data_IF_862422114974
#
_entry.id   IF_862422114974
#
_cell.length_a   1.000
_cell.length_b   1.000
_cell.length_c   1.000
_cell.angle_alpha   90.00
_cell.angle_beta   90.00
_cell.angle_gamma   90.00
#
_symmetry.space_group_name_H-M   'P 1'
#
loop_
_entity.id
_entity.type
_entity.pdbx_description
1 polymer ?
#
# COMPACT_ATOMS: atom_id res chain seq x y z
N UNK A 1 10.58 13.46 -3.31
CA UNK A 1 11.88 14.09 -3.79
C UNK A 1 12.68 12.74 -4.17
N UNK A 2 13.36 12.99 -5.44
CA UNK A 2 14.20 11.79 -5.56
C UNK A 2 15.65 12.29 -4.70
N UNK A 3 16.02 11.08 -4.14
CA UNK A 3 17.32 11.06 -3.30
C UNK A 3 18.69 10.67 -4.41
N UNK A 4 18.97 11.86 -4.78
CA UNK A 4 20.35 12.16 -6.56
C UNK A 4 21.22 12.30 -4.97
N UNK A 5 22.46 11.97 -5.52
CA UNK A 5 24.12 12.46 -5.02
C UNK A 5 24.37 12.87 -6.41
N UNK A 6 24.80 14.01 -6.03
CA UNK A 6 25.56 14.80 -7.25
C UNK A 6 26.86 14.62 -7.66
N UNK A 7 27.91 14.18 -8.56
CA UNK A 7 29.30 13.98 -8.31
C UNK A 7 29.41 15.07 -9.67
N UNK A 8 30.06 15.82 -9.33
CA UNK A 8 31.71 16.85 -10.21
C UNK A 8 32.46 15.65 -10.77
N UNK A 9 32.97 15.05 -12.27
CA UNK A 9 33.77 14.63 -12.68
C UNK A 9 34.89 15.72 -13.13
N UNK A 10 36.00 15.96 -12.93
CA UNK A 10 37.26 16.66 -13.40
C UNK A 10 38.41 16.07 -13.91
N UNK A 11 38.32 15.24 -15.50
CA UNK A 11 39.32 14.54 -15.75
C UNK A 11 38.88 12.91 -15.34
N UNK A 12 39.56 12.78 -13.97
CA UNK A 12 39.47 10.99 -13.24
C UNK A 12 39.25 11.59 -11.78
N UNK A 13 39.27 12.86 -11.42
CA UNK A 13 38.86 13.30 -10.18
C UNK A 13 37.92 13.50 -10.01
N UNK A 14 36.97 12.65 -9.01
CA UNK A 14 35.28 13.07 -8.09
C UNK A 14 35.14 13.97 -7.15
N UNK A 15 34.23 14.69 -6.92
CA UNK A 15 34.06 15.71 -5.88
C UNK A 15 32.41 15.29 -5.98
N UNK A 16 32.00 14.77 -4.41
CA UNK A 16 30.79 14.42 -4.37
C UNK A 16 30.07 15.91 -3.98
N UNK A 17 29.25 16.31 -4.35
CA UNK A 17 28.55 17.73 -3.84
C UNK A 17 27.83 17.72 -2.97
N UNK A 18 26.98 16.58 -2.57
CA UNK A 18 25.55 16.30 -1.50
C UNK A 18 26.33 14.80 -0.54
N UNK A 19 26.69 15.44 0.39
CA UNK A 19 27.25 14.19 1.47
C UNK A 19 25.62 13.47 1.90
N UNK A 20 24.62 12.52 1.09
CA UNK A 20 23.75 11.49 1.96
C UNK A 20 24.08 10.38 2.43
N UNK A 21 23.76 9.86 3.69
CA UNK A 21 23.13 8.93 4.38
C UNK A 21 22.11 8.24 4.08
N UNK A 22 22.15 6.92 3.12
CA UNK A 22 21.35 6.20 3.01
C UNK A 22 20.90 5.28 4.04
N UNK A 23 19.34 4.57 3.67
CA UNK A 23 19.71 3.98 5.03
C UNK A 23 19.31 2.46 4.49
N UNK A 24 20.22 1.45 5.53
CA UNK A 24 19.35 -0.01 4.92
C UNK A 24 18.50 -0.22 5.20
N UNK A 25 17.69 -0.75 3.39
CA UNK A 25 16.52 -1.21 3.33
C UNK A 25 15.46 0.02 2.58
N UNK A 26 16.29 1.00 1.76
CA UNK A 26 16.26 1.69 0.81
C UNK A 26 15.76 1.16 -0.41
N UNK A 27 14.87 0.79 -1.10
CA UNK A 27 14.08 0.02 -1.78
C UNK A 27 13.44 1.17 -2.99
N UNK A 28 13.89 2.22 -2.78
CA UNK A 28 13.12 3.78 -3.53
C UNK A 28 14.76 4.34 -4.31
N UNK A 29 14.84 3.69 -5.33
CA UNK A 29 15.50 4.97 -6.53
C UNK A 29 16.48 5.79 -6.09
N UNK A 30 17.73 5.65 -5.15
CA UNK A 30 18.71 6.57 -5.01
C UNK A 30 19.46 6.48 -6.32
N UNK A 31 19.75 7.54 -7.24
CA UNK A 31 20.78 7.50 -8.05
C UNK A 31 21.83 8.50 -8.07
N UNK A 32 22.86 8.10 -9.10
CA UNK A 32 24.00 9.06 -9.19
C UNK A 32 23.94 9.75 -10.67
N UNK A 33 24.11 11.35 -10.42
CA UNK A 33 24.59 12.07 -11.54
C UNK A 33 25.96 12.53 -11.40
N UNK A 34 26.30 11.76 -11.90
CA UNK A 34 28.04 12.38 -12.66
C UNK A 34 27.71 13.45 -13.93
N UNK A 35 28.63 14.52 -13.67
CA UNK A 35 28.77 15.33 -14.49
C UNK A 35 30.40 15.69 -14.28
N UNK A 36 30.29 15.67 -15.85
CA UNK A 36 31.57 15.64 -16.12
C UNK A 36 31.88 17.25 -16.77
N UNK A 37 32.99 18.01 -15.83
CA UNK A 37 33.23 19.26 -16.27
C UNK A 37 34.24 19.81 -17.05
N UNK A 38 35.34 18.63 -16.65
CA UNK A 38 36.63 18.48 -18.03
C UNK A 38 36.79 16.84 -18.15
N UNK A 39 36.90 16.54 -19.17
CA UNK A 39 37.08 14.80 -19.65
C UNK A 39 38.61 15.47 -20.72
N UNK A 40 39.57 13.75 -20.02
CA UNK A 40 40.77 14.14 -20.64
C UNK A 40 40.74 13.72 -21.95
N UNK A 41 40.87 14.18 -22.93
CA UNK A 41 41.31 13.37 -24.59
C UNK A 41 39.79 13.02 -25.28
N UNK A 42 38.40 13.67 -24.33
CA UNK A 42 37.41 13.01 -25.57
C UNK A 42 36.72 14.23 -25.41
N UNK A 43 35.57 14.74 -26.37
CA UNK A 43 35.04 15.70 -26.62
C UNK A 43 33.29 15.30 -26.13
N UNK A 44 33.54 14.04 -26.19
CA UNK A 44 31.78 13.40 -25.04
C UNK A 44 32.17 11.99 -24.35
N UNK A 45 30.89 11.93 -23.84
CA UNK A 45 30.71 11.15 -23.22
C UNK A 45 29.55 9.40 -24.12
N UNK A 46 28.90 10.25 -24.37
CA UNK A 46 27.97 9.75 -25.47
C UNK A 46 28.62 8.75 -26.04
N UNK A 47 27.67 7.38 -26.04
CA UNK A 47 28.13 5.88 -26.78
C UNK A 47 29.29 5.31 -25.98
N UNK A 48 29.62 5.27 -25.11
CA UNK A 48 31.41 4.97 -24.20
C UNK A 48 29.97 4.21 -23.17
N UNK A 49 30.75 3.40 -22.50
CA UNK A 49 30.46 2.48 -21.41
C UNK A 49 30.90 2.75 -20.07
N UNK A 50 30.22 2.89 -18.60
CA UNK A 50 30.37 2.95 -17.70
C UNK A 50 30.70 1.07 -16.66
N UNK A 51 31.96 0.78 -16.59
CA UNK A 51 31.80 -0.12 -15.62
C UNK A 51 31.66 0.37 -13.94
N UNK A 52 30.91 -0.17 -13.38
CA UNK A 52 30.65 0.55 -12.07
C UNK A 52 30.66 -0.64 -11.01
N UNK A 53 31.63 -0.79 -10.13
CA UNK A 53 32.12 -1.75 -9.10
C UNK A 53 31.30 -0.97 -7.93
N UNK A 54 31.10 -1.79 -7.25
CA UNK A 54 30.53 -1.79 -6.08
C UNK A 54 31.44 -2.22 -4.61
N UNK A 55 32.59 -2.36 -4.18
CA UNK A 55 33.35 -2.63 -2.96
C UNK A 55 32.31 -2.49 -1.89
N UNK A 56 31.50 -3.21 -1.31
CA UNK A 56 30.47 -3.21 -0.22
C UNK A 56 31.94 -3.45 1.31
N UNK A 57 31.05 -3.53 2.39
CA UNK A 57 31.69 -3.49 3.72
C UNK A 57 31.87 -4.41 4.37
N UNK A 58 31.42 -5.70 3.53
CA UNK A 58 31.96 -7.12 4.31
C UNK A 58 33.42 -7.54 2.90
N UNK A 59 33.68 -6.58 2.38
CA UNK A 59 34.85 -6.58 1.23
C UNK A 59 34.02 -7.82 -0.21
N UNK A 60 32.80 -8.01 -0.28
CA UNK A 60 32.01 -8.57 -1.71
C UNK A 60 32.64 -7.50 -2.39
N UNK A 61 31.43 -7.53 -3.98
CA UNK A 61 31.65 -6.50 -4.18
C UNK A 61 31.02 -6.91 -5.73
N UNK A 62 30.33 -5.96 -6.06
CA UNK A 62 28.84 -6.10 -7.53
C UNK A 62 29.99 -5.05 -8.19
N UNK A 63 29.41 -5.92 -9.67
CA UNK A 63 29.58 -5.25 -10.91
C UNK A 63 28.43 -5.12 -11.63
N UNK A 64 28.03 -3.84 -12.59
CA UNK A 64 27.43 -3.71 -13.73
C UNK A 64 27.99 -2.65 -14.83
N UNK A 65 27.25 -2.89 -15.86
CA UNK A 65 28.13 -2.02 -17.04
C UNK A 65 26.52 -1.74 -17.10
N UNK A 66 26.99 0.13 -17.86
CA UNK A 66 25.94 1.05 -18.11
C UNK A 66 26.24 1.80 -19.52
N UNK A 67 25.64 2.02 -20.32
CA UNK A 67 25.76 2.51 -21.80
C UNK A 67 25.38 4.04 -21.55
N UNK A 68 26.67 4.85 -21.82
CA UNK A 68 26.46 6.78 -21.39
C UNK A 68 25.67 7.42 -22.97
N UNK A 69 23.83 7.86 -22.74
CA UNK A 69 23.87 8.38 -23.92
C UNK A 69 23.58 9.77 -23.93
N UNK A 70 24.48 10.65 -22.47
CA UNK A 70 24.02 11.68 -22.43
C UNK A 70 25.57 12.15 -22.57
N UNK A 71 25.89 13.66 -23.22
CA UNK A 71 26.75 14.49 -24.09
C UNK A 71 27.94 14.42 -22.63
N UNK A 72 27.72 14.97 -21.62
CA UNK A 72 28.83 15.23 -20.59
C UNK A 72 28.27 14.80 -19.05
N UNK A 73 26.68 14.24 -19.14
CA UNK A 73 26.48 13.63 -17.70
C UNK A 73 25.38 12.55 -17.85
N UNK A 74 25.84 11.63 -17.09
CA UNK A 74 25.02 10.50 -16.36
C UNK A 74 24.17 10.35 -15.34
N UNK A 75 22.92 9.98 -15.31
CA UNK A 75 22.41 9.84 -14.09
C UNK A 75 21.90 8.16 -14.33
N UNK A 76 22.37 7.27 -13.11
CA UNK A 76 21.68 5.74 -12.75
C UNK A 76 21.55 5.56 -11.85
N UNK A 77 21.03 4.75 -11.62
CA UNK A 77 20.72 4.11 -9.79
C UNK A 77 21.58 3.17 -9.38
N UNK A 78 21.79 3.34 -7.86
CA UNK A 78 22.44 2.90 -6.99
C UNK A 78 22.33 1.35 -7.05
N UNK A 79 23.09 0.71 -7.36
CA UNK A 79 22.72 -0.93 -7.33
C UNK A 79 22.19 -1.38 -5.74
N UNK A 80 21.16 -2.02 -5.60
CA UNK A 80 20.44 -2.56 -4.68
C UNK A 80 21.54 -2.89 -3.49
N UNK A 81 22.49 -3.78 -3.79
CA UNK A 81 23.17 -4.45 -2.77
C UNK A 81 23.64 -3.27 -1.78
N UNK A 82 24.23 -2.07 -1.87
CA UNK A 82 24.77 -1.08 -1.37
C UNK A 82 23.81 -0.70 0.21
N UNK A 83 22.37 -1.08 -0.60
CA UNK A 83 21.50 -0.76 1.32
C UNK A 83 21.41 -2.18 1.82
N UNK A 84 22.01 -3.47 1.29
CA UNK A 84 21.51 -4.61 2.31
C UNK A 84 22.06 -4.29 3.61
N UNK A 85 23.49 -4.34 3.36
CA UNK A 85 24.73 -3.83 4.48
C UNK A 85 24.79 -2.82 5.07
N UNK A 86 24.72 -2.25 6.24
CA UNK A 86 25.35 -1.24 7.32
C UNK A 86 26.85 -0.80 6.68
N UNK A 87 27.55 0.52 6.51
CA UNK A 87 28.28 0.69 6.40
C UNK A 87 28.88 1.84 5.05
N UNK A 88 30.12 1.62 4.45
CA UNK A 88 30.45 2.52 3.91
C UNK A 88 30.97 1.43 2.46
N UNK A 89 30.40 2.11 1.31
CA UNK A 89 30.25 0.81 0.04
C UNK A 89 31.55 2.09 -0.86
N UNK A 90 32.48 1.16 -1.27
CA UNK A 90 33.16 2.20 -2.29
C UNK A 90 32.53 1.85 -3.69
N UNK A 91 32.32 2.77 -4.39
CA UNK A 91 32.00 2.88 -5.92
C UNK A 91 33.20 3.16 -7.00
N UNK A 92 33.61 2.01 -7.32
CA UNK A 92 35.16 2.75 -8.75
C UNK A 92 33.91 2.31 -9.63
N UNK A 93 34.46 3.58 -10.85
CA UNK A 93 34.06 3.74 -11.71
C UNK A 93 34.87 3.93 -12.90
N UNK A 94 35.02 2.93 -13.93
CA UNK A 94 36.08 2.77 -15.05
C UNK A 94 35.22 2.71 -16.51
N UNK A 95 35.30 4.33 -16.89
CA UNK A 95 34.95 4.26 -18.18
C UNK A 95 35.60 3.48 -19.36
N UNK A 96 35.19 2.88 -20.04
CA UNK A 96 35.44 1.89 -21.30
C UNK A 96 35.40 2.44 -22.79
N UNK A 97 36.10 2.34 -23.26
CA UNK A 97 36.01 3.12 -24.67
C UNK A 97 37.12 2.22 -25.60
N UNK A 98 36.36 0.71 -26.46
CA UNK A 98 37.39 -0.26 -27.07
C UNK A 98 38.75 -0.83 -26.05
N UNK A 99 39.61 -0.62 -26.47
CA UNK A 99 40.84 -0.87 -25.11
C UNK A 99 40.99 -0.19 -24.35
N UNK A 100 40.91 1.36 -24.10
CA UNK A 100 41.51 2.03 -23.47
C UNK A 100 40.54 2.09 -22.04
N UNK A 101 40.65 2.28 -20.85
CA UNK A 101 40.67 2.17 -20.11
C UNK A 101 40.56 3.70 -19.04
N UNK A 102 39.58 4.09 -18.40
CA UNK A 102 40.09 5.41 -17.41
C UNK A 102 39.42 5.35 -16.40
N UNK A 103 39.83 4.68 -15.13
CA UNK A 103 39.27 4.82 -13.87
C UNK A 103 39.23 6.25 -12.85
N UNK A 104 38.28 6.41 -12.69
CA UNK A 104 37.41 7.61 -11.68
C UNK A 104 38.03 7.22 -10.39
N UNK A 105 38.22 8.41 -9.55
CA UNK A 105 38.44 8.20 -8.02
C UNK A 105 37.56 7.59 -7.65
N UNK A 106 37.77 6.40 -6.63
CA UNK A 106 36.65 6.25 -5.58
C UNK A 106 35.73 7.46 -4.99
N UNK A 107 34.29 7.05 -5.07
CA UNK A 107 33.01 7.47 -4.50
C UNK A 107 32.70 6.71 -3.61
N UNK A 108 32.25 7.43 -2.02
CA UNK A 108 31.70 6.07 -1.05
C UNK A 108 30.54 6.93 -0.41
N UNK A 109 29.47 6.12 -0.64
CA UNK A 109 28.10 5.88 -0.51
C UNK A 109 28.23 5.22 1.05
N UNK A 110 27.61 6.10 2.02
CA UNK A 110 27.52 5.84 3.19
C UNK A 110 25.75 5.44 3.02
N UNK A 111 25.67 3.78 4.47
CA UNK A 111 24.49 3.58 4.53
C UNK A 111 24.43 2.91 6.01
N UNK A 112 23.35 4.02 6.57
CA UNK A 112 23.31 3.61 7.99
C UNK A 112 21.76 2.36 8.31
N UNK A 113 23.03 1.45 9.46
CA UNK A 113 21.89 0.43 10.13
C UNK A 113 20.51 1.07 10.99
N UNK A 114 19.42 1.07 10.61
CA UNK A 114 18.31 1.04 11.62
C UNK A 114 18.73 -0.27 12.27
N UNK A 115 18.87 -0.10 13.85
CA UNK A 115 18.23 -0.69 15.14
C UNK A 115 17.02 -0.03 15.75
N UNK A 116 16.28 -1.07 15.23
CA UNK A 116 14.63 -1.24 16.16
C UNK A 116 15.02 -0.78 17.51
N UNK A 117 14.58 0.39 17.71
CA UNK A 117 14.85 0.78 19.50
C UNK A 117 15.76 1.76 19.61
N UNK A 118 16.40 2.36 18.85
CA UNK A 118 17.41 3.68 19.17
C UNK A 118 16.69 4.64 19.06
N UNK A 119 16.38 6.00 20.42
CA UNK A 119 15.48 7.36 20.14
C UNK A 119 16.31 8.02 19.37
N UNK A 120 15.87 8.99 18.88
CA UNK A 120 16.50 10.34 17.36
C UNK A 120 17.41 11.28 18.63
N UNK A 121 18.69 10.69 18.26
CA UNK A 121 19.87 12.06 18.48
C UNK A 121 19.61 13.46 18.14
N UNK A 122 18.48 13.68 17.63
CA UNK A 122 18.45 15.45 17.50
C UNK A 122 17.50 16.02 18.79
N UNK A 123 18.83 16.65 19.11
CA UNK A 123 18.60 17.50 20.58
C UNK A 123 17.13 18.16 20.29
N UNK A 124 17.36 18.97 18.96
CA UNK A 124 15.44 20.16 19.02
C UNK A 124 14.43 19.22 18.41
N UNK A 125 14.56 18.16 18.05
CA UNK A 125 13.32 17.38 18.16
C UNK A 125 12.98 16.17 19.79
N UNK A 126 14.06 16.45 20.38
CA UNK A 126 13.72 15.54 21.44
C UNK A 126 13.26 17.06 22.37
N UNK A 127 13.48 18.48 22.29
CA UNK A 127 12.77 19.47 23.50
C UNK A 127 11.16 19.65 22.71
N UNK A 128 11.06 19.44 21.11
CA UNK A 128 10.16 19.72 20.14
C UNK A 128 9.15 18.84 21.10
N UNK A 129 9.69 17.34 20.96
CA UNK A 129 9.02 16.26 21.58
C UNK A 129 8.58 16.30 23.23
N UNK A 130 9.49 16.72 23.82
CA UNK A 130 9.23 17.32 25.40
C UNK A 130 7.59 18.50 25.69
N UNK A 131 8.00 19.49 24.68
CA UNK A 131 7.01 20.30 24.78
C UNK A 131 5.68 19.70 24.12
N UNK A 132 5.88 18.80 23.29
CA UNK A 132 4.61 18.44 22.82
C UNK A 132 3.85 17.36 23.97
N UNK A 133 4.78 16.46 24.74
CA UNK A 133 4.13 15.38 25.50
C UNK A 133 3.65 16.47 27.25
N UNK A 134 4.34 17.67 27.15
CA UNK A 134 3.59 18.40 28.13
C UNK A 134 2.76 19.03 28.08
N UNK A 135 2.41 19.63 26.97
CA UNK A 135 0.92 20.08 26.38
C UNK A 135 0.44 19.22 26.36
N UNK A 136 0.15 17.99 25.70
CA UNK A 136 -0.80 17.06 25.25
C UNK A 136 -1.29 16.18 26.92
N UNK A 137 -0.33 16.20 28.13
CA UNK A 137 -0.52 15.92 29.01
C UNK A 137 -1.40 16.85 30.03
N UNK A 138 -1.41 18.32 30.01
CA UNK A 138 -1.99 19.51 30.34
C UNK A 138 -3.40 19.44 29.78
N UNK A 139 -3.75 18.81 28.31
CA UNK A 139 -4.55 18.92 27.55
C UNK A 139 -5.79 17.82 28.45
N UNK A 140 -5.13 16.57 28.84
CA UNK A 140 -5.31 15.39 29.13
C UNK A 140 -6.07 15.23 30.34
N UNK A 141 -5.35 16.08 31.44
CA UNK A 141 -5.66 16.74 32.68
C UNK A 141 -7.20 17.36 32.61
N UNK A 142 -7.21 18.61 31.83
CA UNK A 142 -8.27 19.52 32.04
C UNK A 142 -9.11 18.72 31.78
N UNK A 143 -9.71 17.67 29.98
CA UNK A 143 -10.42 17.04 29.93
C UNK A 143 -11.27 15.94 30.82
N UNK A 144 -10.09 15.38 31.50
CA UNK A 144 -10.07 14.37 32.51
C UNK A 144 -11.19 15.30 33.63
N UNK A 145 -10.46 16.45 33.93
CA UNK A 145 -11.14 17.33 35.28
C UNK A 145 -12.80 17.76 35.04
N UNK A 146 -13.05 17.98 33.54
CA UNK A 146 -14.27 18.61 32.95
C UNK A 146 -15.29 17.18 32.97
N UNK A 147 -14.78 15.83 32.64
CA UNK A 147 -15.09 14.90 32.33
C UNK A 147 -15.88 14.38 33.76
N UNK A 148 -15.03 14.74 34.67
CA UNK A 148 -15.39 14.55 36.09
C UNK A 148 -16.13 15.17 36.52
N UNK A 149 -16.27 16.64 36.06
CA UNK A 149 -17.52 17.48 36.54
C UNK A 149 -18.49 17.22 36.09
N UNK A 150 -18.83 16.76 34.47
CA UNK A 150 -20.05 16.37 33.60
C UNK A 150 -20.35 15.10 34.53
N UNK A 151 -20.09 13.86 34.69
CA UNK A 151 -20.06 12.82 35.91
C UNK A 151 -20.81 13.18 36.95
N UNK A 152 -20.20 14.08 37.66
CA UNK A 152 -21.06 14.44 39.39
C UNK A 152 -22.22 15.27 38.98
N UNK A 153 -22.14 15.69 38.00
CA UNK A 153 -23.77 16.78 37.92
C UNK A 153 -24.70 15.26 36.93
N UNK A 154 -24.36 14.84 36.23
CA UNK A 154 -25.36 13.82 35.76
C UNK A 154 -25.63 12.64 36.90
N UNK A 155 -24.88 12.24 37.78
CA UNK A 155 -25.10 11.38 39.13
C UNK A 155 -26.25 12.49 39.83
N UNK A 156 -25.86 13.82 40.34
CA UNK A 156 -26.81 14.65 41.17
C UNK A 156 -28.23 14.53 40.37
N UNK A 157 -28.24 14.52 39.03
CA UNK A 157 -29.72 14.81 38.29
C UNK A 157 -30.61 13.61 38.30
N UNK A 158 -29.73 12.54 38.19
CA UNK A 158 -29.91 11.16 38.23
C UNK A 158 -30.70 10.56 39.56
N UNK A 159 -29.45 11.14 40.86
CA UNK A 159 -30.36 10.86 42.07
C UNK A 159 -31.36 11.28 42.69
N UNK A 160 -31.26 13.20 41.87
CA UNK A 160 -33.29 13.76 42.02
C UNK A 160 -34.35 13.13 41.94
N UNK A 161 -34.08 12.40 40.54
CA UNK A 161 -35.08 11.95 39.64
C UNK A 161 -35.30 10.66 40.60
N UNK A 162 -34.37 9.86 40.69
CA UNK A 162 -34.87 8.74 41.94
C UNK A 162 -35.90 9.18 42.92
N UNK A 163 -35.09 10.12 43.33
CA UNK A 163 -36.01 10.37 44.85
C UNK A 163 -37.17 11.20 44.46
N UNK A 164 -37.45 12.22 43.37
CA UNK A 164 -38.65 12.37 42.84
C UNK A 164 -39.83 11.15 42.69
N UNK A 165 -39.01 10.19 41.91
CA UNK A 165 -39.84 8.75 41.99
C UNK A 165 -40.28 8.02 43.01
N UNK A 166 -39.33 7.85 44.16
CA UNK A 166 -39.62 7.31 44.99
C UNK A 166 -40.36 8.12 46.09
N UNK A 167 -40.58 9.03 46.19
CA UNK A 167 -42.00 10.07 46.66
C UNK A 167 -42.72 10.00 45.85
N UNK A 168 -42.97 9.89 44.61
CA UNK A 168 -44.36 9.50 43.39
C UNK A 168 -44.62 7.68 43.77
N UNK A 169 -43.90 6.86 44.69
CA UNK A 169 -44.43 5.58 44.32
C UNK A 169 -44.84 5.58 46.10
N UNK A 170 -44.78 6.15 46.87
CA UNK A 170 -45.10 5.93 48.23
C UNK A 170 -46.40 5.96 48.19
N UNK A 171 -47.28 5.02 47.77
CA UNK A 171 -48.37 4.92 48.26
C UNK A 171 -48.29 3.70 49.43
N UNK A 172 -49.49 3.50 50.29
CA UNK A 172 -49.12 2.61 51.13
C UNK A 172 -48.93 0.80 51.06
N UNK A 173 -48.59 0.77 52.12
CA UNK A 173 -47.57 -0.42 52.48
C UNK A 173 -48.42 -1.72 52.47
N UNK A 174 -48.38 -2.31 51.26
CA UNK A 174 -48.29 -4.22 51.04
C UNK A 174 -47.08 -4.97 51.47
N UNK A 175 -48.40 -6.22 52.10
CA UNK A 175 -47.28 -7.28 52.50
C UNK A 175 -46.31 -7.87 51.90
N UNK A 176 -45.63 -8.16 53.08
CA UNK A 176 -44.53 -8.83 52.47
C UNK A 176 -44.30 -10.30 51.53
N UNK A 177 -43.78 -10.14 50.27
CA UNK A 177 -44.04 -11.50 49.60
C UNK A 177 -42.78 -12.53 49.99
N UNK A 178 -42.94 -14.00 49.40
CA UNK A 178 -41.69 -15.15 50.40
C UNK A 178 -40.78 -14.94 49.02
N UNK A 179 -39.75 -14.77 49.55
CA UNK A 179 -38.59 -15.12 49.31
C UNK A 179 -38.25 -16.16 48.50
N UNK A 180 -37.87 -15.78 46.92
CA UNK A 180 -37.94 -16.83 45.86
C UNK A 180 -36.73 -17.50 46.01
N UNK A 181 -36.70 -19.10 45.75
CA UNK A 181 -35.82 -20.09 45.87
C UNK A 181 -34.42 -19.45 45.31
N UNK A 182 -33.20 -19.86 45.49
CA UNK A 182 -31.73 -20.04 45.04
C UNK A 182 -31.46 -20.49 43.51
N UNK A 183 -30.82 -19.74 42.29
CA UNK A 183 -30.47 -20.51 41.53
C UNK A 183 -29.56 -21.83 41.57
N UNK A 184 -29.74 -22.78 40.31
CA UNK A 184 -28.78 -23.31 40.51
C UNK A 184 -27.57 -23.54 39.79
N UNK A 185 -26.23 -23.70 40.54
CA UNK A 185 -24.86 -23.97 40.38
C UNK A 185 -24.39 -24.09 38.81
N UNK A 186 -23.85 -23.12 38.12
CA UNK A 186 -23.28 -23.16 36.86
C UNK A 186 -22.16 -24.76 36.40
N UNK A 187 -22.40 -25.28 35.22
CA UNK A 187 -21.06 -26.04 34.80
C UNK A 187 -20.34 -25.77 34.60
N UNK A 188 -18.95 -25.29 34.62
CA UNK A 188 -17.91 -25.38 34.13
C UNK A 188 -17.41 -26.40 33.02
N UNK A 189 -16.76 -26.37 31.95
CA UNK A 189 -15.23 -26.95 31.43
C UNK A 189 -15.41 -27.55 30.07
N UNK A 190 -15.26 -26.83 29.29
CA UNK A 190 -14.43 -27.02 28.14
C UNK A 190 -13.34 -26.33 27.64
N UNK A 191 -12.57 -26.03 28.01
CA UNK A 191 -10.97 -25.26 27.40
C UNK A 191 -11.00 -25.88 26.00
N UNK A 192 -11.49 -25.33 24.87
CA UNK A 192 -10.17 -25.44 24.00
C UNK A 192 -9.97 -24.05 23.79
N UNK A 193 -8.90 -23.88 24.13
CA UNK A 193 -8.20 -22.06 23.28
C UNK A 193 -8.00 -21.89 22.25
N UNK A 194 -8.77 -22.14 21.66
CA UNK A 194 -8.07 -21.23 20.28
C UNK A 194 -9.20 -20.03 19.56
N UNK A 195 -9.41 -19.05 20.11
CA UNK A 195 -10.25 -17.71 20.11
C UNK A 195 -9.90 -17.74 18.09
N UNK A 196 -10.86 -17.82 17.59
CA UNK A 196 -10.76 -17.75 16.30
C UNK A 196 -10.57 -16.23 15.84
N UNK A 197 -9.58 -15.68 15.36
CA UNK A 197 -9.62 -14.10 15.09
C UNK A 197 -10.57 -13.72 15.02
N UNK A 198 -10.92 -12.53 15.02
CA UNK A 198 -12.21 -11.77 14.85
C UNK A 198 -11.76 -11.20 13.30
N UNK A 199 -12.86 -11.88 12.71
CA UNK A 199 -13.12 -11.28 11.32
C UNK A 199 -13.62 -9.70 11.24
N UNK A 200 -13.66 -9.05 11.91
CA UNK A 200 -13.21 -7.68 11.82
C UNK A 200 -11.96 -7.30 11.89
N UNK A 201 -11.34 -7.56 12.06
CA UNK A 201 -9.77 -7.29 12.03
C UNK A 201 -8.42 -8.09 11.30
N UNK A 202 -9.24 -8.82 10.24
CA UNK A 202 -8.56 -9.20 9.27
C UNK A 202 -8.04 -8.22 8.14
N UNK A 203 -7.62 -7.16 7.92
CA UNK A 203 -7.54 -6.27 6.98
C UNK A 203 -5.89 -6.54 6.73
N UNK A 204 -5.52 -7.89 6.90
CA UNK A 204 -3.83 -8.05 6.17
C UNK A 204 -3.25 -7.49 5.35
N UNK A 205 -3.93 -6.45 4.46
CA UNK A 205 -4.12 -5.65 3.54
C UNK A 205 -3.35 -4.34 4.00
N UNK A 206 -2.47 -3.89 3.59
CA UNK A 206 -1.85 -2.60 3.87
C UNK A 206 -2.38 -1.90 4.22
N UNK A 207 -2.57 -1.53 5.83
CA UNK A 207 -2.98 -0.57 6.35
C UNK A 207 -2.17 0.14 5.91
N UNK A 208 -2.08 1.76 5.00
CA UNK A 208 -1.18 2.64 5.02
C UNK A 208 -0.95 3.40 6.85
N UNK A 209 0.11 2.98 7.18
CA UNK A 209 0.54 3.56 8.50
C UNK A 209 0.47 4.95 8.14
N UNK A 210 -0.49 5.85 9.18
CA UNK A 210 -0.95 7.11 8.76
C UNK A 210 -0.12 8.28 9.54
N UNK A 211 0.76 8.30 8.66
CA UNK A 211 2.01 9.26 8.44
C UNK A 211 1.87 10.29 7.11
N UNK A 212 0.61 10.16 6.73
CA UNK A 212 0.41 11.54 5.97
C UNK A 212 -1.21 11.83 6.01
N UNK A 213 -0.81 13.20 6.39
CA UNK A 213 -1.80 14.29 7.31
C UNK A 213 -2.58 13.13 7.76
N UNK A 214 -2.68 13.46 9.00
CA UNK A 214 -3.37 12.60 10.07
C UNK A 214 -5.44 13.46 10.09
N UNK A 215 -5.92 12.58 8.93
CA UNK A 215 -7.24 13.61 8.62
C UNK A 215 -8.43 13.13 9.56
N UNK A 216 -8.15 12.22 10.81
CA UNK A 216 -8.41 12.69 12.02
C UNK A 216 -8.87 13.73 12.95
N UNK A 217 -7.61 14.20 12.90
CA UNK A 217 -6.73 15.52 13.26
C UNK A 217 -7.87 16.60 12.60
N UNK A 218 -7.79 16.35 11.50
CA UNK A 218 -8.22 17.49 10.58
C UNK A 218 -9.60 17.81 10.52
N UNK A 219 -10.29 16.32 10.70
CA UNK A 219 -11.77 16.23 10.78
C UNK A 219 -12.68 16.48 12.59
N UNK A 220 -11.53 16.84 13.36
CA UNK A 220 -11.34 16.95 14.56
C UNK A 220 -11.22 18.92 15.29
N UNK A 221 -10.32 19.34 14.33
CA UNK A 221 -10.11 20.72 14.34
C UNK A 221 -11.55 21.72 13.95
N UNK A 222 -12.06 22.05 14.71
CA UNK A 222 -12.85 23.35 15.02
C UNK A 222 -12.78 24.02 13.60
N UNK A 223 -13.44 24.92 12.56
CA UNK A 223 -13.37 25.42 11.54
C UNK A 223 -12.36 26.96 11.64
N UNK A 224 -10.96 26.83 11.63
CA UNK A 224 -10.53 28.16 11.27
C UNK A 224 -10.70 28.22 9.94
N UNK A 225 -10.84 29.41 9.71
CA UNK A 225 -10.88 30.39 8.28
C UNK A 225 -10.10 29.98 7.75
N UNK A 226 -9.52 29.30 6.75
CA UNK A 226 -9.12 28.97 5.80
C UNK A 226 -9.81 28.48 4.93
N UNK A 227 -10.49 29.08 3.72
CA UNK A 227 -11.33 29.06 3.15
C UNK A 227 -10.82 27.60 1.82
N UNK A 228 -10.23 27.17 2.09
CA UNK A 228 -9.92 25.82 1.34
C UNK A 228 -9.61 24.33 2.03
N UNK A 229 -11.08 24.64 3.28
CA UNK A 229 -11.10 23.00 3.39
C UNK A 229 -12.64 23.29 3.99
N UNK A 230 -13.45 22.45 3.07
CA UNK A 230 -14.36 22.03 3.84
C UNK A 230 -15.12 20.64 4.17
N UNK A 231 -15.70 20.22 5.23
CA UNK A 231 -16.29 19.50 5.54
C UNK A 231 -17.82 19.42 5.60
N UNK A 232 -18.37 18.25 5.20
CA UNK A 232 -19.50 17.77 4.04
C UNK A 232 -20.22 16.27 4.89
N UNK A 233 -21.08 16.04 4.10
CA UNK A 233 -21.73 14.53 3.81
C UNK A 233 -22.20 14.27 3.20
N UNK A 234 -21.40 12.97 1.89
CA UNK A 234 -21.27 12.64 0.46
C UNK A 234 -20.61 13.50 -0.49
N UNK A 235 -20.58 12.86 -1.69
CA UNK A 235 -19.87 13.22 -2.27
C UNK A 235 -19.92 14.76 -3.06
N UNK A 236 -19.26 15.51 -2.92
CA UNK A 236 -18.93 17.17 -3.40
C UNK A 236 -19.75 17.07 -4.71
N UNK A 237 -19.47 16.32 -5.31
CA UNK A 237 -19.66 16.17 -7.08
C UNK A 237 -20.62 16.76 -7.30
N UNK A 238 -21.27 18.07 -7.55
CA UNK A 238 -21.96 18.44 -8.42
C UNK A 238 -23.19 19.00 -6.76
N UNK A 239 -22.62 19.22 -6.10
CA UNK A 239 -23.53 19.29 -4.49
C UNK A 239 -22.67 20.58 -3.78
N UNK A 240 -21.34 20.57 -4.15
CA UNK A 240 -20.83 21.74 -3.25
C UNK A 240 -19.89 22.63 -4.34
N UNK A 241 -20.03 24.02 -3.95
CA UNK A 241 -19.55 25.06 -4.71
C UNK A 241 -18.28 25.56 -4.15
N UNK A 242 -17.24 25.86 -4.94
CA UNK A 242 -15.41 25.96 -4.27
C UNK A 242 -15.24 26.60 -5.06
N UNK A 243 -13.96 27.35 -4.68
CA UNK A 243 -12.53 27.44 -5.68
C UNK A 243 -12.02 26.30 -6.06
N UNK A 244 -10.83 26.46 -6.97
CA UNK A 244 -9.81 25.69 -7.46
C UNK A 244 -9.20 25.41 -6.34
N UNK A 245 -8.42 24.27 -5.84
CA UNK A 245 -7.64 24.17 -4.74
C UNK A 245 -8.41 23.76 -3.38
N UNK A 246 -9.40 24.10 -3.20
CA UNK A 246 -10.09 23.52 -2.22
C UNK A 246 -10.43 22.11 -1.85
N UNK A 247 -9.94 21.61 -0.65
CA UNK A 247 -10.52 20.54 -0.45
C UNK A 247 -11.53 19.84 0.70
N UNK A 248 -12.10 19.19 0.09
CA UNK A 248 -13.31 18.68 0.81
C UNK A 248 -13.73 17.29 1.70
N UNK A 249 -13.66 16.97 3.01
CA UNK A 249 -13.80 15.77 3.56
C UNK A 249 -14.90 15.33 3.46
N UNK A 250 -15.03 14.47 2.98
CA UNK A 250 -16.50 13.50 3.21
C UNK A 250 -16.60 12.52 4.64
N UNK A 251 -17.42 13.45 5.47
CA UNK A 251 -17.65 12.18 6.58
C UNK A 251 -18.44 10.92 6.45
N UNK A 252 -19.27 10.76 5.96
CA UNK A 252 -19.46 9.36 5.35
C UNK A 252 -18.64 8.58 4.64
N UNK A 253 -17.55 9.02 4.17
CA UNK A 253 -16.75 7.81 3.32
C UNK A 253 -17.53 7.40 2.22
N UNK A 254 -18.17 7.97 1.18
CA UNK A 254 -19.38 7.89 0.04
C UNK A 254 -18.86 7.30 -0.67
N UNK A 255 -18.80 6.05 -1.07
CA UNK A 255 -18.38 4.95 -1.89
C UNK A 255 -17.01 4.99 -1.86
N UNK A 256 -16.50 4.80 -0.14
CA UNK A 256 -14.71 4.99 0.66
C UNK A 256 -14.04 5.77 0.14
N UNK A 257 -14.62 6.81 -0.77
CA UNK A 257 -13.69 8.36 -0.95
C UNK A 257 -14.19 9.33 0.27
N UNK A 258 -13.11 9.90 0.81
CA UNK A 258 -12.97 10.56 2.39
C UNK A 258 -12.36 11.50 1.69
N UNK A 259 -11.09 12.09 1.09
CA UNK A 259 -10.54 13.33 0.86
C UNK A 259 -10.73 13.60 -0.26
N UNK A 260 -11.41 15.01 -1.20
CA UNK A 260 -11.40 15.20 -2.50
C UNK A 260 -10.47 16.76 -2.31
N UNK A 261 -10.55 16.88 -3.98
CA UNK A 261 -9.63 18.27 -4.08
C UNK A 261 -10.58 18.79 -5.27
N UNK A 262 -10.87 20.07 -5.10
CA UNK A 262 -11.19 20.98 -6.28
C UNK A 262 -10.55 21.31 -7.62
N UNK A 263 -10.06 20.51 -8.74
CA UNK A 263 -9.55 20.37 -9.81
C UNK A 263 -10.11 21.38 -10.71
N UNK A 264 -10.83 21.97 -10.90
CA UNK A 264 -11.49 23.00 -11.83
C UNK A 264 -12.40 23.58 -11.80
N UNK A 265 -13.28 24.63 -12.20
CA UNK A 265 -13.71 25.69 -11.63
C UNK A 265 -15.70 25.31 -12.12
N UNK A 266 -16.13 23.98 -12.81
CA UNK A 266 -17.16 23.63 -12.82
C UNK A 266 -17.41 22.40 -11.95
N UNK A 267 -18.75 22.54 -11.42
CA UNK A 267 -19.00 21.99 -9.84
C UNK A 267 -19.14 20.70 -10.13
N UNK A 268 -19.07 19.79 -10.73
CA UNK A 268 -18.55 18.57 -10.92
C UNK A 268 -17.13 18.59 -11.03
N UNK A 269 -16.32 19.57 -11.13
CA UNK A 269 -14.49 18.67 -11.56
C UNK A 269 -13.85 18.55 -9.85
N UNK A 270 -14.63 17.89 -8.97
CA UNK A 270 -13.50 17.31 -8.03
C UNK A 270 -12.44 16.04 -8.10
N UNK A 271 -11.80 15.85 -7.51
CA UNK A 271 -10.79 14.54 -7.66
C UNK A 271 -10.82 13.83 -6.34
N UNK A 272 -11.10 12.74 -6.12
CA UNK A 272 -10.39 11.80 -5.09
C UNK A 272 -9.27 11.38 -4.69
N UNK A 273 -8.58 12.07 -3.70
CA UNK A 273 -7.10 12.19 -3.57
C UNK A 273 -6.76 11.16 -2.26
N UNK A 274 -7.70 10.90 -0.82
CA UNK A 274 -7.81 10.07 -0.40
C UNK A 274 -8.87 9.23 -0.44
N UNK A 275 -9.10 7.59 -0.53
CA UNK A 275 -10.14 6.92 -0.62
C UNK A 275 -9.36 5.35 -0.15
N UNK A 276 -10.32 4.59 0.33
CA UNK A 276 -10.31 3.06 0.14
C UNK A 276 -11.56 2.27 0.31
N UNK A 277 -11.76 1.41 -1.47
CA UNK A 277 -12.95 0.58 -1.42
C UNK A 277 -13.29 -0.63 -0.75
N UNK A 278 -12.66 -0.21 0.34
CA UNK A 278 -12.69 -1.79 1.23
C UNK A 278 -12.09 -3.20 -0.08
N UNK A 279 -11.80 -4.15 1.03
CA UNK A 279 -11.94 -5.50 -0.02
C UNK A 279 -12.86 -5.91 -0.34
N UNK A 280 -12.96 -6.07 -1.74
CA UNK A 280 -14.15 -6.64 -2.26
C UNK A 280 -13.52 -7.93 -2.97
N UNK A 281 -14.28 -9.01 -2.44
CA UNK A 281 -14.44 -10.38 -2.95
C UNK A 281 -15.62 -11.12 -3.76
N UNK A 282 -14.95 -11.39 -4.76
CA UNK A 282 -15.22 -12.44 -5.79
C UNK A 282 -15.15 -13.36 -6.85
N UNK A 283 -15.91 -14.39 -7.38
CA UNK A 283 -15.49 -15.54 -7.86
C UNK A 283 -15.78 -15.70 -9.16
N UNK A 284 -14.78 -16.55 -9.69
CA UNK A 284 -14.48 -17.30 -11.52
C UNK A 284 -14.75 -18.23 -11.30
N UNK A 285 -15.04 -18.71 -12.78
CA UNK A 285 -16.19 -19.72 -13.46
C UNK A 285 -14.58 -21.15 -13.42
N UNK A 286 -13.48 -20.08 -13.46
CA UNK A 286 -12.08 -20.88 -13.52
C UNK A 286 -11.08 -21.46 -12.48
N UNK A 287 -11.74 -20.72 -11.37
CA UNK A 287 -10.82 -21.01 -9.72
C UNK A 287 -12.26 -21.39 -8.76
N UNK A 288 -11.08 -22.03 -8.14
CA UNK A 288 -11.29 -22.86 -6.88
C UNK A 288 -11.00 -21.90 -5.24
N UNK A 289 -11.90 -20.97 -5.10
CA UNK A 289 -11.54 -20.14 -3.88
C UNK A 289 -12.01 -18.96 -4.17
N UNK A 290 -12.03 -17.43 -4.06
CA UNK A 290 -11.83 -16.23 -4.42
C UNK A 290 -11.29 -15.29 -4.74
N UNK A 291 -11.27 -14.22 -5.34
CA UNK A 291 -10.19 -12.86 -5.81
C UNK A 291 -10.40 -12.37 -5.18
N UNK A 292 -9.93 -11.68 -4.68
CA UNK A 292 -9.91 -10.19 -3.80
C UNK A 292 -9.37 -9.07 -3.84
N UNK A 293 -10.01 -7.55 -4.27
CA UNK A 293 -9.08 -6.84 -4.75
C UNK A 293 -9.59 -5.41 -4.02
N UNK A 294 -9.04 -4.79 -3.92
CA UNK A 294 -9.02 -3.27 -3.14
C UNK A 294 -8.09 -2.12 -3.65
N UNK A 295 -8.88 -0.75 -3.97
CA UNK A 295 -7.95 -0.04 -4.01
C UNK A 295 -8.03 1.17 -3.08
N UNK A 296 -6.67 1.59 -2.53
CA UNK A 296 -6.43 2.72 -1.48
C UNK A 296 -5.71 3.65 -2.28
N UNK A 297 -6.44 4.72 -2.73
CA UNK A 297 -5.50 5.71 -3.37
C UNK A 297 -5.65 5.56 -4.74
N UNK A 298 -4.54 5.82 -5.68
CA UNK A 298 -4.12 4.92 -6.88
C UNK A 298 -3.47 3.67 -6.76
N UNK A 299 -3.42 3.15 -5.60
CA UNK A 299 -2.87 1.46 -5.49
C UNK A 299 -3.72 0.50 -5.57
N UNK A 300 -3.91 -0.24 -6.17
CA UNK A 300 -4.83 -1.35 -6.54
C UNK A 300 -4.31 -2.56 -5.66
N UNK A 301 -4.51 -3.49 -4.91
CA UNK A 301 -3.88 -4.84 -3.88
C UNK A 301 -4.54 -5.89 -4.86
N UNK A 302 -4.41 -7.08 -5.62
CA UNK A 302 -5.16 -7.95 -6.01
C UNK A 302 -4.41 -9.50 -5.24
N UNK A 303 -5.41 -10.21 -4.95
CA UNK A 303 -5.09 -11.51 -4.20
C UNK A 303 -5.98 -12.33 -4.69
N UNK A 304 -5.82 -14.03 -4.63
CA UNK A 304 -6.49 -15.13 -4.91
C UNK A 304 -6.19 -16.07 -3.64
N UNK A 305 -7.02 -16.78 -2.62
CA UNK A 305 -7.05 -17.32 -1.70
C UNK A 305 -8.90 -17.79 -1.57
N UNK A 306 -8.77 -18.14 -0.24
CA UNK A 306 -10.42 -18.73 0.63
C UNK A 306 -10.76 -19.91 0.47
N UNK A 307 -9.42 -20.94 0.52
CA UNK A 307 -10.17 -21.87 1.03
C UNK A 307 -9.29 -22.19 1.98
N UNK A 308 -8.83 -23.08 2.87
CA UNK A 308 -8.32 -23.53 4.34
C UNK A 308 -6.83 -23.46 3.70
N UNK A 309 -6.53 -22.50 4.61
CA UNK A 309 -5.24 -21.70 4.44
C UNK A 309 -5.08 -20.61 3.88
N UNK A 310 -5.92 -20.17 3.68
CA UNK A 310 -6.13 -19.17 2.25
C UNK A 310 -5.44 -19.56 0.59
N UNK A 311 -5.48 -20.60 0.90
CA UNK A 311 -4.94 -21.50 -0.59
C UNK A 311 -5.89 -20.55 -1.50
N UNK A 312 -5.92 -21.37 -2.54
CA UNK A 312 -6.99 -21.11 -4.07
C UNK A 312 -6.54 -22.53 -4.91
N UNK A 313 -7.12 -23.01 -6.41
CA UNK A 313 -7.33 -23.55 -6.95
C UNK A 313 -7.33 -23.35 -8.14
N UNK A 314 -7.28 -23.34 -9.63
CA UNK A 314 -7.77 -23.70 -10.98
C UNK A 314 -8.56 -24.99 -11.18
N UNK A 315 -9.22 -25.19 -11.60
CA UNK A 315 -10.28 -25.59 -11.82
C UNK A 315 -10.00 -26.87 -13.21
N UNK A 316 -10.10 -27.90 -13.28
CA UNK A 316 -10.07 -28.98 -14.06
C UNK A 316 -10.89 -28.21 -15.26
N UNK A 317 -9.77 -29.04 -16.43
CA UNK A 317 -10.29 -29.17 -17.76
C UNK A 317 -11.92 -29.04 -17.94
N UNK A 318 -12.09 -30.28 -17.80
CA UNK A 318 -13.60 -30.40 -17.82
C UNK A 318 -14.43 -29.39 -16.89
N UNK A 319 -13.83 -28.42 -16.59
CA UNK A 319 -14.93 -27.51 -15.94
C UNK A 319 -14.87 -26.27 -16.19
N UNK A 320 -13.93 -25.96 -16.72
CA UNK A 320 -13.34 -24.88 -17.22
C UNK A 320 -13.71 -24.69 -19.39
N UNK A 321 -14.22 -23.56 -19.30
CA UNK A 321 -14.93 -23.28 -20.63
C UNK A 321 -13.84 -23.53 -21.65
N UNK A 322 -13.53 -24.19 -22.80
CA UNK A 322 -12.51 -24.45 -23.81
C UNK A 322 -11.93 -23.12 -23.94
N UNK A 323 -12.90 -21.73 -24.21
CA UNK A 323 -12.48 -20.45 -25.07
C UNK A 323 -11.57 -19.36 -24.11
N UNK A 324 -11.55 -19.70 -22.72
CA UNK A 324 -11.47 -19.67 -21.43
C UNK A 324 -9.55 -20.02 -21.15
N UNK A 325 -9.12 -20.95 -21.85
CA UNK A 325 -7.22 -21.32 -21.87
C UNK A 325 -7.31 -21.34 -23.34
N UNK A 326 -5.78 -21.51 -23.69
CA UNK A 326 -5.58 -21.57 -24.72
C UNK A 326 -3.30 -21.78 -24.75
N UNK A 327 -3.44 -22.80 -25.52
CA UNK A 327 -2.11 -23.14 -25.52
C UNK A 327 -0.92 -21.68 -26.08
N UNK A 328 0.18 -21.07 -25.53
CA UNK A 328 0.37 -20.45 -26.08
C UNK A 328 2.11 -20.82 -26.22
N UNK A 329 2.37 -20.27 -27.39
CA UNK A 329 4.18 -20.86 -27.49
C UNK A 329 5.00 -19.60 -28.18
N UNK A 330 5.68 -19.18 -27.78
CA UNK A 330 6.49 -17.90 -27.77
C UNK A 330 7.89 -18.69 -27.84
N UNK A 331 8.80 -17.98 -28.19
CA UNK A 331 10.56 -18.60 -28.67
C UNK A 331 11.11 -19.86 -28.30
N UNK A 332 10.14 -21.02 -28.89
CA UNK A 332 9.84 -21.98 -27.91
C UNK A 332 9.72 -22.55 -26.53
N UNK A 333 9.31 -21.91 -25.86
CA UNK A 333 8.65 -22.20 -24.77
C UNK A 333 6.86 -22.13 -24.71
N UNK A 334 6.03 -23.19 -24.65
CA UNK A 334 5.29 -23.18 -24.00
C UNK A 334 4.50 -22.91 -22.82
N UNK A 335 3.52 -22.23 -22.67
CA UNK A 335 2.49 -21.99 -21.45
C UNK A 335 1.06 -22.75 -21.80
N UNK A 336 0.29 -22.67 -21.55
CA UNK A 336 -1.15 -22.30 -21.07
C UNK A 336 -1.79 -21.13 -20.53
N UNK A 337 -2.39 -20.39 -21.29
CA UNK A 337 -3.08 -18.92 -20.65
C UNK A 337 -4.14 -19.53 -20.47
N UNK A 338 -4.74 -19.20 -19.21
CA UNK A 338 -6.09 -19.38 -18.73
C UNK A 338 -6.63 -17.44 -18.23
N UNK A 339 -7.72 -17.47 -18.65
CA UNK A 339 -8.12 -15.85 -18.51
C UNK A 339 -9.21 -15.99 -17.48
N UNK A 340 -9.01 -15.56 -16.30
CA UNK A 340 -10.41 -15.31 -15.30
C UNK A 340 -11.54 -14.95 -16.41
N UNK A 341 -12.88 -15.16 -15.63
CA UNK A 341 -13.67 -15.57 -16.46
C UNK A 341 -15.04 -14.83 -15.27
N UNK A 342 -16.11 -14.32 -16.06
CA UNK A 342 -16.98 -13.75 -15.32
C UNK A 342 -18.09 -15.35 -14.48
N UNK A 343 -18.81 -15.14 -13.14
CA UNK A 343 -19.25 -16.25 -12.85
C UNK A 343 -20.90 -16.13 -13.00
N UNK A 344 -21.27 -15.29 -13.77
CA UNK A 344 -22.86 -15.36 -14.13
C UNK A 344 -22.89 -15.32 -15.96
N UNK A 345 -22.30 -14.20 -16.44
CA UNK A 345 -21.80 -14.50 -18.15
C UNK A 345 -21.32 -15.38 -19.03
N UNK A 346 -20.39 -16.01 -17.89
CA UNK A 346 -19.18 -16.94 -18.29
C UNK A 346 -18.43 -16.71 -19.24
N UNK A 347 -18.38 -15.26 -19.84
CA UNK A 347 -17.03 -14.75 -20.44
C UNK A 347 -16.15 -14.41 -20.08
N UNK A 348 -15.20 -13.89 -20.71
CA UNK A 348 -14.14 -13.04 -20.40
C UNK A 348 -14.23 -12.42 -19.53
N UNK A 349 -13.40 -12.48 -18.09
CA UNK A 349 -12.90 -11.02 -17.47
C UNK A 349 -12.67 -10.04 -17.27
N UNK A 350 -12.81 -9.15 -17.19
CA UNK A 350 -12.19 -7.70 -17.07
C UNK A 350 -12.41 -6.62 -16.11
N UNK A 351 -11.06 -6.20 -15.50
CA UNK A 351 -10.86 -5.42 -14.41
C UNK A 351 -12.15 -4.18 -14.85
N UNK A 352 -12.84 -3.76 -14.44
CA UNK A 352 -13.62 -2.50 -14.53
C UNK A 352 -13.04 -0.92 -14.22
N UNK A 353 -12.85 -0.09 -15.08
CA UNK A 353 -12.78 1.20 -14.62
C UNK A 353 -12.75 1.41 -13.17
N UNK A 354 -11.43 2.20 -12.86
CA UNK A 354 -10.87 2.38 -11.19
C UNK A 354 -10.22 1.18 -10.80
N UNK A 355 -9.70 0.20 -11.67
CA UNK A 355 -9.61 -0.67 -11.21
C UNK A 355 -8.47 -1.56 -12.05
N UNK A 356 -7.84 -0.71 -13.11
CA UNK A 356 -7.24 -1.00 -14.28
C UNK A 356 -5.63 -1.05 -13.89
N UNK A 357 -4.64 -2.07 -14.10
CA UNK A 357 -3.48 -1.51 -14.29
C UNK A 357 -2.89 -0.43 -15.37
N UNK A 358 -1.91 0.29 -15.15
CA UNK A 358 -1.53 1.64 -16.22
C UNK A 358 -0.66 0.45 -16.92
N UNK A 359 0.04 -0.44 -16.66
CA UNK A 359 1.24 -1.31 -17.06
C UNK A 359 0.42 -2.88 -16.86
N UNK A 360 1.31 -3.49 -17.61
CA UNK A 360 1.52 -4.95 -17.55
C UNK A 360 2.36 -5.85 -15.82
N UNK A 361 1.31 -6.28 -15.33
CA UNK A 361 2.27 -6.59 -14.09
C UNK A 361 1.86 -8.13 -14.19
N UNK A 362 3.53 -8.91 -13.87
CA UNK A 362 3.46 -10.63 -13.82
C UNK A 362 3.98 -10.78 -12.30
N UNK A 363 3.07 -11.36 -11.64
CA UNK A 363 3.34 -12.17 -10.47
C UNK A 363 3.70 -13.56 -10.47
N UNK A 364 4.73 -13.69 -9.17
CA UNK A 364 5.11 -15.60 -9.85
C UNK A 364 3.64 -16.33 -8.91
N UNK A 365 3.48 -17.28 -9.48
CA UNK A 365 2.37 -17.95 -9.51
C UNK A 365 3.06 -19.94 -8.53
N UNK A 366 2.76 -20.00 -7.74
CA UNK A 366 3.60 -21.07 -6.62
C UNK A 366 2.43 -22.29 -6.43
N UNK A 367 2.73 -23.65 -6.19
CA UNK A 367 1.90 -24.45 -5.51
C UNK A 367 2.74 -23.95 -3.50
N UNK A 368 1.81 -24.51 -2.84
CA UNK A 368 2.10 -24.12 -2.06
C UNK A 368 3.36 -25.08 -1.20
N UNK A 369 3.67 -26.23 -1.73
CA UNK A 369 5.00 -26.58 -1.68
C UNK A 369 6.10 -25.96 -2.27
N UNK A 370 5.85 -24.32 -2.33
CA UNK A 370 7.10 -23.66 -2.93
C UNK A 370 7.64 -23.80 -4.72
N UNK A 371 7.54 -24.78 -5.25
CA UNK A 371 7.45 -24.74 -6.80
C UNK A 371 6.32 -23.85 -7.60
N UNK A 372 7.94 -22.93 -7.89
CA UNK A 372 7.15 -22.21 -9.13
C UNK A 372 6.18 -22.80 -10.85
N UNK A 373 5.22 -23.23 -10.19
CA UNK A 373 4.03 -23.43 -11.71
C UNK A 373 4.06 -22.48 -12.70
N UNK A 374 4.51 -21.36 -12.85
CA UNK A 374 3.96 -20.12 -13.83
C UNK A 374 3.72 -18.66 -13.36
N UNK A 375 3.07 -17.59 -13.29
CA UNK A 375 2.72 -16.62 -13.39
C UNK A 375 1.48 -15.89 -13.47
N UNK A 376 1.05 -15.10 -12.61
CA UNK A 376 0.07 -14.13 -13.24
C UNK A 376 -0.10 -12.71 -13.82
N UNK A 377 -0.86 -12.74 -14.62
CA UNK A 377 -1.07 -11.37 -15.30
C UNK A 377 -2.18 -10.38 -15.35
N UNK A 378 -2.07 -9.21 -14.69
CA UNK A 378 -2.23 -8.19 -14.60
C UNK A 378 -2.14 -7.57 -15.77
N UNK A 379 -2.80 -7.34 -16.69
CA UNK A 379 -3.38 -6.86 -18.28
C UNK A 379 -3.60 -5.22 -18.05
N UNK A 380 -2.98 -4.18 -18.78
CA UNK A 380 -3.31 -2.84 -18.94
C UNK A 380 -4.53 -2.91 -20.23
N UNK A 381 -4.93 -1.86 -20.12
CA UNK A 381 -5.96 -1.45 -21.43
C UNK A 381 -5.68 -1.94 -23.39
N UNK A 382 -4.19 -2.00 -23.42
CA UNK A 382 -3.97 -2.42 -24.67
C UNK A 382 -3.92 -3.96 -24.91
N UNK A 383 -4.29 -4.63 -23.32
CA UNK A 383 -4.32 -5.76 -23.55
C UNK A 383 -5.51 -6.30 -22.25
N UNK A 384 -6.64 -5.95 -23.12
CA UNK A 384 -8.38 -6.20 -22.28
C UNK A 384 -8.22 -6.09 -21.14
N UNK A 385 -7.87 -5.32 -20.00
CA UNK A 385 -7.27 -5.34 -18.84
C UNK A 385 -7.83 -6.72 -17.93
N UNK A 386 -7.20 -8.37 -18.47
CA UNK A 386 -7.74 -9.06 -18.19
C UNK A 386 -6.75 -9.83 -16.93
N UNK A 387 -7.24 -10.42 -15.94
CA UNK A 387 -6.59 -11.38 -15.01
C UNK A 387 -6.20 -12.82 -15.56
N UNK A 388 -5.02 -13.25 -15.94
CA UNK A 388 -4.91 -14.49 -17.07
C UNK A 388 -3.51 -15.01 -16.01
N UNK A 389 -3.58 -15.98 -15.87
CA UNK A 389 -2.87 -17.40 -15.57
C UNK A 389 -1.89 -17.78 -16.40
N UNK A 390 -0.56 -17.44 -16.48
CA UNK A 390 0.06 -18.31 -17.26
C UNK A 390 0.95 -19.36 -16.91
N UNK A 391 0.15 -20.57 -16.90
CA UNK A 391 1.16 -22.25 -16.30
C UNK A 391 1.76 -22.59 -17.16
N UNK A 392 3.00 -22.86 -16.69
CA UNK A 392 4.47 -23.38 -17.53
C UNK A 392 3.95 -24.88 -17.84
N UNK A 393 3.26 -25.34 -18.74
CA UNK A 393 2.46 -26.63 -19.01
C UNK A 393 2.27 -26.52 -20.22
N UNK A 394 2.52 -27.86 -20.67
CA UNK A 394 2.10 -27.89 -22.41
C UNK A 394 1.12 -27.94 -22.20
N UNK A 395 0.10 -28.89 -21.71
CA UNK A 395 -1.28 -29.02 -21.55
C UNK A 395 -2.04 -28.53 -20.44
N UNK A 396 -3.14 -28.26 -20.52
CA UNK A 396 -4.05 -27.90 -19.32
C UNK A 396 -4.67 -29.15 -18.59
N UNK A 397 -4.34 -29.16 -17.40
CA UNK A 397 -4.54 -30.25 -16.37
C UNK A 397 -5.80 -30.65 -16.62
N UNK A 398 -6.02 -32.26 -16.90
CA UNK A 398 -7.00 -32.59 -16.66
C UNK A 398 -7.56 -33.18 -15.21
N UNK A 399 -7.06 -32.80 -14.49
CA UNK A 399 -7.09 -32.98 -12.40
C UNK A 399 -7.47 -31.13 -12.31
N UNK A 400 -7.10 -30.23 -12.83
CA UNK A 400 -6.67 -29.21 -12.32
C UNK A 400 -5.50 -28.68 -11.09
N UNK A 401 -5.62 -27.62 -10.74
CA UNK A 401 -4.41 -26.95 -10.01
C UNK A 401 -4.97 -26.93 -9.05
N UNK A 402 -4.52 -27.44 -7.93
CA UNK A 402 -4.69 -27.35 -6.09
C UNK A 402 -3.71 -26.36 -5.52
N UNK A 403 -3.82 -26.23 -4.34
CA UNK A 403 -3.19 -25.76 -3.17
C UNK A 403 -2.15 -24.64 -3.37
N UNK A 404 -2.55 -24.01 -4.18
CA UNK A 404 -1.75 -22.66 -5.03
C UNK A 404 -1.86 -21.26 -4.23
N UNK A 405 -0.57 -20.98 -4.30
CA UNK A 405 -0.24 -19.50 -3.65
C UNK A 405 0.37 -18.30 -4.28
N UNK A 406 -0.15 -17.22 -4.09
CA UNK A 406 0.57 -16.11 -4.99
C UNK A 406 0.96 -15.45 -4.00
N UNK A 407 1.86 -14.13 -3.96
CA UNK A 407 2.28 -12.85 -2.94
C UNK A 407 1.24 -11.77 -3.56
N UNK A 408 0.50 -10.72 -2.65
CA UNK A 408 0.09 -9.65 -2.91
C UNK A 408 0.93 -9.10 -4.52
N UNK A 409 -0.71 -8.23 -5.09
CA UNK A 409 -0.28 -8.26 -6.81
C UNK A 409 -0.58 -6.68 -6.03
N UNK A 410 0.36 -5.70 -6.16
CA UNK A 410 0.24 -4.82 -5.78
C UNK A 410 0.80 -3.60 -7.49
N UNK A 411 -0.37 -2.55 -7.64
CA UNK A 411 -0.44 -1.98 -8.81
C UNK A 411 -0.57 -0.31 -8.63
N UNK A 412 -0.15 0.67 -9.35
CA UNK A 412 -0.58 2.00 -9.68
C UNK A 412 -2.00 1.58 -10.74
N UNK A 413 -2.88 2.19 -10.61
CA UNK A 413 -3.82 2.76 -11.43
C UNK A 413 -3.64 4.30 -11.42
N UNK A 414 -4.19 4.53 -12.96
CA UNK A 414 -4.42 5.71 -13.27
C UNK A 414 -5.73 6.22 -13.64
N UNK A 415 -6.52 5.30 -13.50
CA UNK A 415 -8.20 5.54 -13.97
C UNK A 415 -8.30 6.06 -12.38
N UNK A 416 -9.89 6.71 -12.80
CA UNK A 416 -10.58 8.03 -11.47
C UNK A 416 -11.02 7.31 -10.44
N UNK A 417 -10.95 7.97 -9.30
CA UNK A 417 -11.76 6.86 -8.06
C UNK A 417 -12.99 6.50 -8.58
N UNK A 418 -13.43 5.59 -8.23
CA UNK A 418 -15.03 4.78 -8.50
C UNK A 418 -15.92 5.84 -8.00
N UNK A 419 -16.47 6.50 -8.74
CA UNK A 419 -17.88 7.33 -8.28
C UNK A 419 -18.63 6.53 -7.77
N UNK A 420 -19.21 5.02 -8.32
CA UNK A 420 -20.15 4.52 -7.59
C UNK A 420 -19.56 3.01 -7.39
N UNK A 421 -19.26 3.15 -6.34
CA UNK A 421 -18.25 1.91 -5.38
C UNK A 421 -19.25 0.57 -6.09
N UNK A 422 -20.79 0.50 -6.03
CA UNK A 422 -21.43 -0.59 -6.27
C UNK A 422 -21.74 -0.79 -7.44
N UNK A 423 -21.77 -0.02 -8.62
CA UNK A 423 -21.60 -0.29 -9.80
C UNK A 423 -20.08 -0.85 -10.02
N UNK A 424 -19.27 -0.76 -9.37
CA UNK A 424 -17.91 -1.44 -9.74
C UNK A 424 -18.27 -2.98 -9.11
N UNK A 425 -18.13 -3.24 -8.17
CA UNK A 425 -18.76 -4.40 -7.30
C UNK A 425 -19.42 -5.40 -8.41
N UNK A 426 -20.68 -4.45 -8.92
CA UNK A 426 -21.32 -5.52 -9.86
C UNK A 426 -20.67 -5.87 -11.25
N UNK A 427 -19.81 -4.91 -11.69
CA UNK A 427 -18.64 -5.54 -12.81
C UNK A 427 -18.24 -6.36 -12.60
N UNK A 428 -17.62 -6.59 -11.52
CA UNK A 428 -16.43 -7.89 -10.87
C UNK A 428 -17.29 -9.05 -10.61
N UNK A 429 -18.79 -8.90 -10.35
CA UNK A 429 -19.22 -9.91 -10.18
C UNK A 429 -20.49 -10.74 -11.03
N UNK A 430 -20.02 -10.11 -12.14
CA UNK A 430 -20.64 -10.57 -13.20
C UNK A 430 -20.54 -11.59 -14.18
#
# INVERSE_FOLDING_TARGET
>A
MEHITNVLVYSNRCEVLDSHVFTVGDRGFPHIRLKFIYMFGAETLQGKQLELKYILPDKSYQVETISVTGENEVLFPIHYSVFVNGGWTTLKITIVEGTNRITLDDIVIKTKKIELGKKFENKKIEELIQAEIVAKTKEIKEEGEKQKKEIIASKEKALEEIENKRKALKGDKGEQGLQGLRGERGHNSVIVSETEPNKAEYDVWIKPTENGLDIETLLQQGSNDNNKLIKGTGSPKGVVQAEVNTLYIDKAKTNGAYLWLKIGNNNTEWKVIKGDTGTIEFTSTVLNGKVRIRRIDDWVILNFGGLQWDLFGLKRKAEVNASAFRKSTYNGTVAIQLKLTNNKTFGAFALPLGLRSAYPIYSPLFHDSGVSIGSILVAPNSDSNMVRFNIVSPEYSETGYVDLRCSNIIYYTTDDYPEDLQNLIRGLTQ
#
